data_IF_848820077540
#
_entry.id   IF_848820077540
#
_cell.length_a   1.000
_cell.length_b   1.000
_cell.length_c   1.000
_cell.angle_alpha   90.00
_cell.angle_beta   90.00
_cell.angle_gamma   90.00
#
_symmetry.space_group_name_H-M   'P 1'
#
loop_
_entity.id
_entity.type
_entity.pdbx_description
1 polymer ?
#
# COMPACT_ATOMS: atom_id res chain seq x y z
N UNK A 1 17.14 23.24 51.71
CA UNK A 1 15.83 23.14 51.48
C UNK A 1 16.06 22.62 50.02
N UNK A 2 15.00 21.80 49.75
CA UNK A 2 15.23 20.60 50.18
C UNK A 2 15.77 19.37 48.94
N UNK A 3 16.97 18.66 48.89
CA UNK A 3 17.05 17.84 47.81
C UNK A 3 16.15 16.43 47.90
N UNK A 4 15.12 15.74 46.93
CA UNK A 4 14.99 14.77 46.90
C UNK A 4 16.05 13.68 46.68
N UNK A 5 16.55 12.76 47.18
CA UNK A 5 17.28 11.63 46.71
C UNK A 5 16.87 10.56 46.67
N UNK A 6 16.63 9.72 45.40
CA UNK A 6 15.92 8.95 45.40
C UNK A 6 17.41 7.54 45.80
N UNK A 7 17.23 6.89 46.74
CA UNK A 7 17.56 5.66 46.72
C UNK A 7 16.99 4.54 46.16
N UNK A 8 17.56 3.67 45.33
CA UNK A 8 16.95 2.56 44.50
C UNK A 8 17.30 1.92 45.59
N UNK A 9 16.46 0.30 45.37
CA UNK A 9 16.96 -0.77 46.64
C UNK A 9 17.80 -1.81 45.85
N UNK A 10 19.24 -2.08 46.47
CA UNK A 10 20.41 -3.38 46.02
C UNK A 10 19.26 -4.56 46.55
N UNK A 11 19.30 -5.43 45.64
CA UNK A 11 18.43 -6.83 45.63
C UNK A 11 20.07 -7.49 45.73
N UNK A 12 19.88 -8.19 47.07
CA UNK A 12 21.02 -9.46 47.16
C UNK A 12 20.56 -10.45 46.22
N UNK A 13 21.48 -11.74 45.85
CA UNK A 13 21.13 -12.65 45.82
C UNK A 13 21.48 -14.11 46.64
N UNK A 14 20.03 -14.59 46.23
CA UNK A 14 19.89 -15.88 46.91
C UNK A 14 21.28 -16.61 47.08
N UNK A 15 21.31 -17.43 48.65
CA UNK A 15 21.78 -18.24 48.98
C UNK A 15 21.61 -19.55 48.17
N UNK A 16 22.76 -20.42 47.81
CA UNK A 16 22.75 -21.29 47.45
C UNK A 16 23.12 -22.70 48.45
N UNK A 17 21.96 -23.79 49.10
CA UNK A 17 22.16 -24.62 49.86
C UNK A 17 23.00 -25.93 48.79
N UNK A 18 24.29 -26.38 49.03
CA UNK A 18 24.55 -27.31 48.59
C UNK A 18 23.50 -29.16 49.40
N UNK A 19 23.48 -30.02 48.47
CA UNK A 19 23.82 -31.37 48.18
C UNK A 19 23.74 -32.04 46.97
N UNK A 20 24.60 -32.67 46.27
CA UNK A 20 25.81 -33.99 46.62
C UNK A 20 26.46 -33.72 45.11
N UNK A 21 27.33 -33.97 45.28
CA UNK A 21 28.34 -34.13 44.62
C UNK A 21 28.64 -35.75 43.28
N UNK A 22 29.00 -36.18 42.17
CA UNK A 22 30.25 -36.87 41.82
C UNK A 22 30.01 -37.04 40.07
N UNK A 23 30.36 -36.27 39.16
CA UNK A 23 31.79 -36.54 38.85
C UNK A 23 31.52 -37.68 37.56
N UNK A 24 32.35 -37.03 36.25
CA UNK A 24 33.34 -36.08 35.53
C UNK A 24 33.63 -36.35 34.51
N UNK A 25 34.44 -35.36 33.82
CA UNK A 25 35.31 -35.23 32.84
C UNK A 25 34.02 -34.14 31.21
N UNK A 26 34.88 -33.57 30.91
CA UNK A 26 36.01 -32.81 30.36
C UNK A 26 36.36 -31.68 30.80
N UNK A 27 37.78 -31.12 31.10
CA UNK A 27 38.01 -29.78 30.79
C UNK A 27 38.05 -29.05 29.63
N UNK A 28 38.00 -27.88 29.26
CA UNK A 28 38.50 -26.49 30.14
C UNK A 28 39.95 -26.52 28.80
N UNK A 29 40.00 -24.94 28.72
CA UNK A 29 40.14 -23.67 28.24
C UNK A 29 40.90 -23.06 27.40
N UNK A 30 40.49 -21.84 26.92
CA UNK A 30 41.30 -20.68 26.30
C UNK A 30 40.50 -19.92 25.76
N UNK A 31 40.01 -18.50 26.78
CA UNK A 31 39.58 -17.60 26.37
C UNK A 31 40.39 -16.79 24.81
N UNK A 32 39.60 -16.14 24.31
CA UNK A 32 39.67 -14.57 24.10
C UNK A 32 38.88 -14.35 22.88
N UNK A 33 38.56 -12.35 23.05
CA UNK A 33 38.37 -12.02 22.01
C UNK A 33 36.59 -12.30 20.98
N UNK A 34 35.86 -11.29 22.05
CA UNK A 34 34.78 -10.48 21.70
C UNK A 34 34.81 -9.15 21.53
N UNK A 35 34.50 -8.24 20.32
CA UNK A 35 33.85 -6.89 20.74
C UNK A 35 32.39 -7.03 20.72
N UNK A 36 31.68 -6.44 20.93
CA UNK A 36 30.08 -5.74 20.53
C UNK A 36 30.08 -4.57 19.76
N UNK A 37 28.83 -4.16 19.88
CA UNK A 37 28.07 -3.78 18.30
C UNK A 37 28.48 -2.40 17.95
N UNK A 38 28.22 -2.09 16.61
CA UNK A 38 28.10 -1.16 16.18
C UNK A 38 26.69 -0.16 15.94
N UNK A 39 27.48 1.14 16.45
CA UNK A 39 26.62 2.31 16.94
C UNK A 39 26.42 3.40 15.74
N UNK A 40 25.45 3.82 14.95
CA UNK A 40 25.37 4.65 13.75
C UNK A 40 26.70 5.78 14.30
N UNK A 41 27.15 6.62 13.24
CA UNK A 41 27.67 7.61 12.46
C UNK A 41 27.88 8.26 11.61
N UNK A 42 27.18 8.62 11.15
CA UNK A 42 26.96 9.94 10.22
C UNK A 42 28.77 10.26 9.79
N UNK A 43 28.80 9.75 8.52
CA UNK A 43 30.14 10.56 7.88
C UNK A 43 29.99 12.39 8.15
N UNK A 44 31.20 12.58 8.04
CA UNK A 44 32.08 13.64 8.13
C UNK A 44 33.35 13.52 6.98
N UNK A 45 32.80 14.55 5.55
CA UNK A 45 34.50 14.17 4.64
C UNK A 45 35.31 15.61 5.15
N UNK A 46 36.37 15.27 5.18
CA UNK A 46 37.16 16.13 5.32
C UNK A 46 37.55 17.67 4.51
N UNK A 47 37.59 18.45 5.23
CA UNK A 47 37.98 19.67 4.64
C UNK A 47 39.47 20.05 3.78
N UNK A 48 39.61 20.85 2.61
CA UNK A 48 39.97 20.91 1.93
C UNK A 48 40.20 22.29 1.30
N UNK A 49 41.19 22.66 0.72
CA UNK A 49 41.60 24.42 1.17
C UNK A 49 40.95 25.82 0.46
N UNK A 50 40.89 26.51 1.11
CA UNK A 50 40.34 28.24 0.04
C UNK A 50 41.14 28.45 -1.08
N UNK A 51 40.31 29.18 -1.65
CA UNK A 51 40.57 29.96 -3.20
C UNK A 51 39.97 31.61 -3.14
N UNK A 52 40.49 32.38 -3.76
CA UNK A 52 39.80 33.36 -3.56
C UNK A 52 39.08 34.24 -4.25
N UNK A 53 38.01 34.96 -3.89
CA UNK A 53 36.88 36.09 -4.61
C UNK A 53 37.24 36.70 -5.74
N UNK A 54 36.87 36.50 -6.31
CA UNK A 54 36.52 37.40 -7.50
C UNK A 54 34.94 38.00 -7.98
N UNK A 55 34.85 39.25 -8.41
CA UNK A 55 33.76 40.08 -8.14
C UNK A 55 33.23 40.09 -9.28
N UNK A 56 31.50 39.98 -9.42
CA UNK A 56 30.41 40.31 -10.26
C UNK A 56 31.21 41.82 -11.10
N UNK A 57 30.97 41.76 -12.87
CA UNK A 57 29.93 42.41 -13.26
C UNK A 57 28.42 41.80 -14.22
N UNK A 58 27.58 42.69 -13.73
CA UNK A 58 26.41 42.75 -14.52
C UNK A 58 27.07 43.14 -16.33
N UNK A 59 25.67 42.90 -17.30
CA UNK A 59 24.94 43.65 -17.98
C UNK A 59 24.29 42.99 -19.24
N UNK A 60 23.31 42.86 -19.45
CA UNK A 60 22.32 43.34 -20.61
C UNK A 60 22.23 42.50 -21.52
N UNK A 61 21.07 41.93 -21.93
CA UNK A 61 20.28 42.25 -23.00
C UNK A 61 20.60 40.96 -24.59
N UNK A 62 19.31 40.69 -24.95
CA UNK A 62 19.05 41.11 -26.43
C UNK A 62 19.23 39.41 -26.58
N UNK A 63 17.81 38.68 -27.32
CA UNK A 63 17.32 38.23 -28.37
C UNK A 63 17.85 37.22 -29.27
N UNK A 64 17.49 35.72 -29.59
CA UNK A 64 16.64 35.74 -31.32
C UNK A 64 15.98 34.35 -31.00
N UNK A 65 15.25 34.19 -31.85
CA UNK A 65 14.35 33.07 -32.45
C UNK A 65 14.82 32.57 -33.44
N UNK A 66 13.72 31.78 -33.64
CA UNK A 66 14.25 30.49 -34.21
C UNK A 66 14.88 29.79 -35.57
N UNK A 67 15.66 28.63 -35.75
CA UNK A 67 15.86 28.29 -37.29
C UNK A 67 15.02 26.42 -37.48
N UNK A 68 14.43 26.66 -38.18
CA UNK A 68 13.97 25.08 -38.80
C UNK A 68 14.89 24.32 -39.55
N UNK A 69 15.39 23.11 -39.41
CA UNK A 69 15.21 22.05 -40.85
C UNK A 69 15.17 20.95 -40.32
N UNK A 70 14.37 19.76 -40.32
CA UNK A 70 14.45 19.29 -41.41
C UNK A 70 15.23 17.51 -41.86
N UNK A 71 14.74 16.75 -41.32
CA UNK A 71 14.96 15.17 -42.31
C UNK A 71 15.29 13.95 -41.72
N UNK A 72 14.52 13.10 -42.05
CA UNK A 72 14.68 11.60 -42.50
C UNK A 72 14.95 10.55 -41.47
N UNK A 73 13.93 9.75 -41.34
CA UNK A 73 13.75 8.55 -40.95
C UNK A 73 14.86 7.16 -41.09
N UNK A 74 14.85 6.21 -41.32
CA UNK A 74 14.78 4.89 -39.69
C UNK A 74 16.27 4.09 -39.44
N UNK A 75 16.30 3.63 -38.21
CA UNK A 75 16.96 2.26 -37.97
C UNK A 75 16.03 1.89 -36.82
N UNK A 76 15.36 0.43 -36.62
CA UNK A 76 16.02 -0.55 -36.72
C UNK A 76 16.75 -0.82 -35.59
N UNK A 77 16.56 -1.69 -34.58
CA UNK A 77 17.75 -2.51 -33.30
C UNK A 77 16.70 -2.79 -32.11
N UNK A 78 15.85 -3.71 -32.16
CA UNK A 78 16.41 -5.02 -31.47
C UNK A 78 15.84 -5.46 -30.23
N UNK A 79 14.68 -5.93 -30.15
CA UNK A 79 14.22 -6.49 -28.51
C UNK A 79 14.84 -7.87 -28.76
N UNK A 80 15.27 -8.20 -27.78
CA UNK A 80 15.53 -9.64 -27.16
C UNK A 80 16.36 -9.57 -25.23
N UNK A 81 15.74 -9.95 -24.24
CA UNK A 81 15.41 -11.42 -24.20
C UNK A 81 14.89 -11.78 -22.99
N UNK A 82 13.56 -12.32 -23.28
CA UNK A 82 12.61 -12.84 -22.16
C UNK A 82 12.59 -14.74 -21.99
N UNK A 83 13.69 -15.15 -21.53
CA UNK A 83 14.05 -16.56 -21.66
C UNK A 83 12.77 -17.76 -21.33
N UNK A 84 12.23 -18.51 -22.41
CA UNK A 84 11.22 -19.50 -22.53
C UNK A 84 11.19 -20.21 -21.21
N UNK A 85 10.28 -20.54 -20.52
CA UNK A 85 10.17 -21.85 -19.47
C UNK A 85 9.53 -22.83 -20.59
N UNK A 86 10.49 -23.66 -21.64
CA UNK A 86 9.97 -25.25 -22.23
C UNK A 86 9.17 -25.86 -21.57
N UNK A 87 8.22 -26.34 -21.39
CA UNK A 87 7.27 -27.28 -21.03
C UNK A 87 8.06 -28.73 -21.26
N UNK A 88 8.45 -29.37 -20.44
CA UNK A 88 8.68 -30.80 -21.17
C UNK A 88 7.20 -31.94 -21.17
N UNK A 89 7.00 -32.72 -21.39
CA UNK A 89 5.67 -33.65 -22.11
C UNK A 89 6.25 -34.78 -21.40
N UNK A 90 6.31 -35.14 -20.12
CA UNK A 90 6.64 -36.68 -19.61
C UNK A 90 5.16 -37.32 -19.39
N UNK A 91 4.96 -37.98 -20.21
CA UNK A 91 4.04 -39.26 -20.45
C UNK A 91 4.54 -40.20 -19.24
N UNK A 92 4.08 -40.15 -18.42
CA UNK A 92 3.76 -41.78 -17.37
C UNK A 92 2.53 -42.12 -16.97
N UNK A 93 1.88 -42.93 -16.88
CA UNK A 93 1.55 -44.27 -16.39
C UNK A 93 0.01 -44.33 -15.54
N UNK A 94 -0.83 -44.82 -15.94
CA UNK A 94 -2.14 -44.81 -15.12
C UNK A 94 -1.17 -46.01 -13.69
N UNK A 95 -2.40 -45.19 -12.56
CA UNK A 95 -2.61 -46.14 -11.78
C UNK A 95 -3.94 -45.70 -11.07
N UNK A 96 -4.69 -46.97 -11.28
CA UNK A 96 -6.12 -46.63 -10.64
C UNK A 96 -6.43 -47.02 -9.65
N UNK A 97 -6.94 -45.63 -8.66
CA UNK A 97 -6.59 -46.61 -7.27
C UNK A 97 -8.77 -45.75 -7.31
N UNK A 98 -9.32 -46.92 -6.82
CA UNK A 98 -11.17 -46.73 -6.00
C UNK A 98 -10.95 -46.51 -5.23
N UNK A 99 -11.63 -44.81 -5.27
CA UNK A 99 -12.20 -44.39 -4.47
C UNK A 99 -13.61 -44.53 -4.06
N UNK A 100 -14.15 -44.85 -3.08
CA UNK A 100 -15.50 -45.78 -3.44
C UNK A 100 -16.52 -43.99 -3.14
N UNK A 101 -18.07 -44.10 -3.54
CA UNK A 101 -18.81 -43.43 -3.58
C UNK A 101 -19.04 -42.74 -2.42
N UNK A 102 -19.31 -41.83 -2.09
CA UNK A 102 -20.44 -40.56 -1.50
C UNK A 102 -21.50 -39.92 -1.86
N UNK A 103 -22.23 -40.28 -2.04
CA UNK A 103 -23.86 -40.07 -2.46
C UNK A 103 -23.57 -38.07 -2.50
N UNK A 104 -24.31 -37.80 -3.47
CA UNK A 104 -24.50 -36.34 -3.66
C UNK A 104 -26.38 -36.69 -3.15
N UNK A 105 -26.12 -36.10 -2.09
CA UNK A 105 -27.25 -35.29 -1.43
C UNK A 105 -28.07 -34.28 -2.47
N UNK A 106 -29.41 -34.20 -3.58
CA UNK A 106 -29.55 -33.30 -4.08
C UNK A 106 -30.01 -32.41 -3.13
N UNK A 107 -29.89 -31.03 -3.21
CA UNK A 107 -30.61 -29.94 -2.59
C UNK A 107 -31.81 -29.17 -3.30
N UNK A 108 -32.68 -29.01 -2.65
CA UNK A 108 -33.79 -28.72 -3.41
C UNK A 108 -33.99 -27.07 -3.81
N UNK A 109 -34.18 -26.40 -4.94
CA UNK A 109 -33.98 -25.03 -5.23
C UNK A 109 -34.96 -24.08 -4.12
N UNK A 110 -34.32 -23.25 -3.86
CA UNK A 110 -34.35 -22.21 -3.11
C UNK A 110 -35.24 -21.36 -3.72
N UNK A 111 -36.24 -20.55 -4.23
CA UNK A 111 -36.64 -19.98 -4.99
C UNK A 111 -36.11 -18.18 -4.71
N UNK A 112 -35.29 -17.31 -5.08
CA UNK A 112 -34.86 -16.23 -4.83
C UNK A 112 -34.99 -15.54 -5.69
N UNK A 113 -35.99 -14.74 -5.19
CA UNK A 113 -37.09 -13.15 -5.13
C UNK A 113 -35.72 -12.13 -6.47
N UNK A 114 -36.81 -11.99 -7.34
CA UNK A 114 -35.74 -11.02 -8.02
C UNK A 114 -35.73 -9.61 -7.79
N UNK A 115 -34.33 -9.01 -7.22
CA UNK A 115 -34.07 -7.89 -7.18
C UNK A 115 -34.19 -7.41 -8.60
N UNK A 116 -35.42 -6.60 -8.84
CA UNK A 116 -35.35 -5.55 -9.55
C UNK A 116 -34.69 -4.74 -9.82
N UNK A 117 -33.93 -4.73 -10.89
CA UNK A 117 -32.71 -4.20 -11.15
C UNK A 117 -33.16 -2.93 -11.93
N UNK A 118 -32.90 -1.81 -11.23
CA UNK A 118 -33.56 -0.14 -11.60
C UNK A 118 -32.52 -0.08 -12.87
N UNK A 119 -32.67 0.41 -14.29
CA UNK A 119 -32.22 1.19 -15.34
C UNK A 119 -30.84 1.89 -14.86
N UNK A 120 -29.77 1.65 -14.92
CA UNK A 120 -28.79 2.49 -14.59
C UNK A 120 -28.62 3.81 -15.19
N UNK A 121 -29.02 4.78 -14.76
CA UNK A 121 -29.21 6.23 -15.20
C UNK A 121 -27.36 6.71 -15.47
N UNK A 122 -26.85 7.13 -16.68
CA UNK A 122 -25.55 7.61 -17.03
C UNK A 122 -25.52 8.61 -15.58
N UNK A 123 -23.77 8.46 -15.43
CA UNK A 123 -23.34 9.51 -14.14
C UNK A 123 -24.32 11.10 -14.52
N UNK A 124 -24.93 11.57 -13.58
CA UNK A 124 -25.33 12.68 -14.06
C UNK A 124 -24.67 13.63 -13.73
N UNK A 125 -24.63 14.50 -14.39
CA UNK A 125 -23.83 15.69 -15.21
C UNK A 125 -23.37 16.88 -14.05
N UNK A 126 -24.09 16.42 -12.93
CA UNK A 126 -23.48 17.50 -11.77
C UNK A 126 -22.93 17.21 -11.04
N UNK A 127 -22.99 15.81 -11.19
CA UNK A 127 -22.13 15.06 -9.88
C UNK A 127 -20.77 14.79 -10.65
N UNK A 128 -20.73 14.34 -12.07
CA UNK A 128 -19.09 15.01 -13.15
C UNK A 128 -18.89 16.26 -12.75
N UNK A 129 -19.46 17.56 -13.05
CA UNK A 129 -19.13 18.41 -12.79
C UNK A 129 -18.91 18.92 -11.66
N UNK A 130 -19.21 18.71 -10.27
CA UNK A 130 -18.44 18.57 -9.08
C UNK A 130 -17.42 18.01 -9.21
N UNK A 131 -17.15 16.98 -9.27
CA UNK A 131 -16.01 15.90 -8.86
C UNK A 131 -14.78 16.89 -10.05
N UNK A 132 -14.96 17.06 -11.00
CA UNK A 132 -13.93 17.72 -12.04
C UNK A 132 -13.80 18.94 -10.96
N UNK A 133 -14.88 19.82 -10.44
CA UNK A 133 -14.43 21.38 -9.68
C UNK A 133 -13.51 20.73 -8.70
N UNK A 134 -13.71 19.69 -8.17
CA UNK A 134 -12.66 19.43 -6.73
C UNK A 134 -11.30 19.49 -6.95
N UNK A 135 -11.24 18.88 -8.67
CA UNK A 135 -9.21 19.13 -8.77
C UNK A 135 -9.08 20.59 -9.23
N UNK A 136 -10.06 21.72 -9.60
CA UNK A 136 -9.51 23.01 -9.91
C UNK A 136 -9.58 23.79 -8.69
N UNK A 137 -10.73 23.70 -8.04
CA UNK A 137 -11.17 24.69 -6.85
C UNK A 137 -10.57 24.17 -5.53
N UNK A 138 -10.43 22.90 -4.94
CA UNK A 138 -9.57 22.26 -3.84
C UNK A 138 -8.17 22.25 -4.26
N UNK A 139 -7.80 21.54 -5.23
CA UNK A 139 -6.52 20.71 -5.28
C UNK A 139 -5.53 21.71 -5.83
N UNK A 140 -6.40 22.90 -6.75
CA UNK A 140 -5.46 23.44 -7.80
C UNK A 140 -4.78 22.84 -8.59
N UNK A 141 -5.28 22.12 -9.09
CA UNK A 141 -4.50 20.84 -10.31
C UNK A 141 -5.69 20.72 -11.71
N UNK A 142 -4.86 20.34 -12.53
CA UNK A 142 -5.65 20.03 -14.14
C UNK A 142 -6.17 18.67 -14.00
N UNK A 143 -7.59 18.56 -13.79
CA UNK A 143 -8.47 17.90 -14.06
C UNK A 143 -7.70 16.28 -14.51
N UNK A 144 -7.87 15.29 -14.65
CA UNK A 144 -7.24 13.88 -15.04
C UNK A 144 -8.04 13.66 -16.29
N UNK A 145 -7.56 13.45 -17.42
CA UNK A 145 -8.21 13.78 -18.89
C UNK A 145 -9.51 12.23 -19.01
N UNK A 146 -9.20 11.48 -18.30
CA UNK A 146 -10.30 10.12 -18.38
C UNK A 146 -11.16 10.09 -16.67
N UNK A 147 -11.30 11.01 -16.53
CA UNK A 147 -12.25 11.32 -14.82
C UNK A 147 -13.51 10.91 -14.98
N UNK A 148 -14.06 11.42 -16.27
CA UNK A 148 -15.57 10.65 -16.65
C UNK A 148 -15.68 9.41 -17.03
N UNK A 149 -14.55 8.88 -17.65
CA UNK A 149 -14.67 7.39 -18.08
C UNK A 149 -14.66 6.97 -16.82
N UNK A 150 -13.41 6.91 -15.74
CA UNK A 150 -13.72 6.51 -14.81
C UNK A 150 -14.91 6.52 -13.61
N UNK A 151 -15.38 7.59 -13.81
CA UNK A 151 -16.73 7.87 -12.72
C UNK A 151 -17.91 6.84 -13.34
N UNK A 152 -17.84 6.88 -14.25
CA UNK A 152 -18.80 5.55 -15.17
C UNK A 152 -18.22 4.60 -15.13
N UNK A 153 -17.23 4.09 -14.44
CA UNK A 153 -16.60 2.95 -14.52
C UNK A 153 -16.53 2.79 -13.16
N UNK A 154 -16.51 3.37 -12.47
CA UNK A 154 -16.75 3.11 -10.71
C UNK A 154 -18.69 2.80 -10.66
N UNK A 155 -19.65 3.61 -11.57
CA UNK A 155 -20.81 3.37 -11.54
C UNK A 155 -21.07 2.08 -12.02
N UNK A 156 -20.99 1.77 -13.04
CA UNK A 156 -21.31 0.55 -13.78
C UNK A 156 -20.49 -0.76 -13.22
N UNK A 157 -19.43 -0.19 -12.04
CA UNK A 157 -19.11 -1.27 -11.13
C UNK A 157 -19.68 -1.43 -9.74
N UNK A 158 -21.05 -0.42 -9.93
CA UNK A 158 -21.94 -0.78 -8.91
C UNK A 158 -21.72 0.40 -7.42
N UNK A 159 -20.91 1.42 -7.57
CA UNK A 159 -20.80 2.01 -6.93
C UNK A 159 -21.56 3.73 -7.56
N UNK A 160 -22.05 3.52 -6.15
CA UNK A 160 -22.81 5.61 -6.53
C UNK A 160 -21.94 6.57 -6.80
N UNK A 161 -21.88 7.19 -7.66
CA UNK A 161 -21.01 8.52 -7.29
C UNK A 161 -21.42 9.77 -6.64
N UNK A 162 -20.51 10.36 -5.86
CA UNK A 162 -20.88 11.36 -5.49
C UNK A 162 -21.08 12.93 -5.99
N UNK A 163 -21.95 13.20 -5.22
CA UNK A 163 -22.18 14.96 -5.80
C UNK A 163 -22.08 15.48 -4.33
N UNK A 164 -22.70 16.79 -4.76
CA UNK A 164 -21.86 18.14 -4.32
C UNK A 164 -22.76 17.71 -2.65
N UNK A 165 -21.29 17.91 -1.75
CA UNK A 165 -22.06 17.96 0.05
C UNK A 165 -22.31 16.32 0.29
N UNK A 166 -22.50 15.54 -0.55
CA UNK A 166 -23.09 13.97 -0.39
C UNK A 166 -21.96 13.53 0.32
N UNK A 167 -20.69 13.50 0.42
CA UNK A 167 -19.32 13.43 1.11
C UNK A 167 -19.46 13.40 2.19
N UNK A 168 -20.58 14.20 2.93
CA UNK A 168 -20.68 14.95 4.73
C UNK A 168 -21.54 13.53 4.66
N UNK A 169 -22.23 13.01 4.05
CA UNK A 169 -23.44 11.76 4.79
C UNK A 169 -22.66 10.51 4.97
N UNK A 170 -21.53 10.54 3.84
CA UNK A 170 -20.77 8.69 4.23
C UNK A 170 -20.43 8.95 5.99
N UNK A 171 -20.34 9.88 6.60
CA UNK A 171 -20.01 10.10 8.28
C UNK A 171 -18.31 9.46 8.06
N UNK A 172 -18.16 8.57 9.42
CA UNK A 172 -16.87 8.21 9.79
C UNK A 172 -15.54 8.87 9.87
N UNK A 173 -15.01 7.86 9.57
CA UNK A 173 -13.01 8.93 9.24
C UNK A 173 -12.35 8.01 8.40
N UNK A 174 -12.25 9.08 7.04
CA UNK A 174 -11.87 8.90 6.10
C UNK A 174 -10.34 9.47 5.67
N UNK A 175 -9.24 8.65 5.44
CA UNK A 175 -8.16 9.27 5.15
C UNK A 175 -7.76 10.69 4.96
N UNK A 176 -7.13 11.47 5.55
CA UNK A 176 -6.98 12.67 5.06
C UNK A 176 -6.67 13.41 3.71
N UNK A 177 -6.35 12.42 3.28
CA UNK A 177 -6.04 12.32 1.45
C UNK A 177 -6.36 11.71 0.81
N UNK A 178 -7.80 11.00 1.05
CA UNK A 178 -8.75 10.55 0.03
C UNK A 178 -9.40 11.21 -0.51
N UNK A 179 -9.52 11.88 -1.64
CA UNK A 179 -10.40 12.05 -2.28
C UNK A 179 -11.86 11.03 -2.34
N UNK A 180 -12.99 11.43 -2.07
CA UNK A 180 -13.65 10.54 -2.20
C UNK A 180 -14.69 10.92 -3.43
N UNK A 181 -14.91 9.76 -4.18
CA UNK A 181 -15.84 10.08 -5.84
C UNK A 181 -16.78 9.03 -5.61
N UNK A 182 -16.86 7.72 -5.07
CA UNK A 182 -17.71 7.01 -4.99
C UNK A 182 -18.31 6.21 -3.83
N UNK A 183 -19.64 5.87 -3.59
CA UNK A 183 -19.96 4.85 -2.37
C UNK A 183 -20.69 3.82 -2.71
N UNK A 184 -20.46 2.56 -2.04
CA UNK A 184 -20.92 1.36 -2.30
C UNK A 184 -21.28 0.72 -1.13
N UNK A 185 -22.50 0.26 -0.75
CA UNK A 185 -23.75 0.01 0.22
C UNK A 185 -24.16 1.11 1.21
N UNK A 186 -24.53 0.92 2.66
CA UNK A 186 -25.16 1.89 2.84
C UNK A 186 -24.60 1.60 4.56
N UNK A 187 -25.04 2.36 5.72
CA UNK A 187 -24.88 2.79 6.66
C UNK A 187 -23.43 2.58 7.31
N UNK A 188 -22.84 1.92 8.16
CA UNK A 188 -21.57 1.32 8.75
C UNK A 188 -20.68 0.30 7.64
N UNK A 189 -21.35 -0.63 7.05
CA UNK A 189 -20.73 -1.32 5.92
C UNK A 189 -20.31 -0.37 4.45
N UNK A 190 -20.39 0.94 4.47
CA UNK A 190 -20.16 1.92 3.19
C UNK A 190 -19.10 1.95 3.44
N UNK A 191 -18.46 1.48 1.68
CA UNK A 191 -16.99 1.55 1.06
C UNK A 191 -16.94 2.73 -0.06
N UNK A 192 -16.13 3.39 0.50
CA UNK A 192 -15.45 4.53 -0.23
C UNK A 192 -14.41 4.44 -1.19
N UNK A 193 -14.81 4.40 -2.52
CA UNK A 193 -14.09 4.76 -3.54
C UNK A 193 -13.60 5.93 -4.02
N UNK A 194 -12.11 5.93 -3.98
CA UNK A 194 -11.76 7.55 -4.51
C UNK A 194 -10.30 7.62 -4.88
N UNK A 195 -9.98 8.44 -4.86
CA UNK A 195 -8.60 8.78 -5.67
C UNK A 195 -7.26 9.33 -4.51
N UNK A 196 -6.17 8.60 -3.83
CA UNK A 196 -5.40 8.93 -2.95
C UNK A 196 -3.88 9.48 -3.15
N UNK A 197 -4.00 10.76 -2.65
CA UNK A 197 -2.90 11.41 -2.53
C UNK A 197 -1.37 11.41 -2.09
N UNK A 198 -0.49 10.54 -2.77
CA UNK A 198 0.96 9.99 -1.33
C UNK A 198 2.12 10.30 -1.84
N UNK A 199 1.94 11.12 -3.12
CA UNK A 199 3.74 12.17 -3.40
C UNK A 199 3.35 13.45 -3.33
N UNK A 200 3.35 14.42 -2.39
CA UNK A 200 3.46 15.51 -2.58
C UNK A 200 5.01 15.57 -2.71
N UNK A 201 5.49 15.68 -3.53
CA UNK A 201 7.16 15.38 -3.68
C UNK A 201 6.53 16.92 -4.21
N UNK A 202 7.15 18.11 -3.13
CA UNK A 202 7.11 19.40 -3.04
C UNK A 202 7.15 20.29 -4.59
N UNK A 203 7.74 19.61 -5.27
CA UNK A 203 7.62 20.05 -6.71
C UNK A 203 6.71 20.25 -7.58
N UNK A 204 5.61 19.44 -7.37
CA UNK A 204 3.92 19.18 -8.01
C UNK A 204 3.38 18.38 -7.55
N UNK A 205 1.93 18.33 -7.24
CA UNK A 205 1.00 17.16 -7.21
C UNK A 205 1.01 17.07 -8.78
N UNK A 206 0.94 15.67 -9.24
CA UNK A 206 0.88 15.49 -10.56
C UNK A 206 -0.49 14.33 -10.65
N UNK A 207 -1.54 14.68 -11.27
CA UNK A 207 -3.00 14.36 -11.23
C UNK A 207 -3.27 12.89 -11.87
N UNK A 208 -2.37 13.04 -12.93
CA UNK A 208 -2.16 11.48 -13.12
C UNK A 208 -1.54 10.31 -12.94
N UNK A 209 -1.18 10.49 -11.64
CA UNK A 209 -0.71 9.74 -10.70
C UNK A 209 -1.04 9.51 -9.94
N UNK A 210 -2.36 9.77 -9.14
CA UNK A 210 -3.38 9.38 -8.39
C UNK A 210 -3.51 7.62 -8.00
N UNK A 211 -3.73 7.44 -6.83
CA UNK A 211 -3.79 5.85 -6.89
C UNK A 211 -5.15 5.58 -6.77
N UNK A 212 -5.72 4.74 -7.51
CA UNK A 212 -7.43 4.60 -7.09
C UNK A 212 -7.48 3.29 -5.97
N UNK A 213 -8.29 3.73 -4.61
CA UNK A 213 -8.38 3.13 -3.40
C UNK A 213 -9.55 3.00 -2.83
N UNK A 214 -9.48 1.94 -2.23
CA UNK A 214 -10.95 1.76 -1.37
C UNK A 214 -10.79 2.15 -0.03
N UNK A 215 -11.58 2.57 0.24
CA UNK A 215 -11.84 2.37 2.01
C UNK A 215 -13.42 2.40 2.45
N UNK A 216 -13.20 1.39 4.09
CA UNK A 216 -14.51 1.33 4.59
C UNK A 216 -14.65 2.33 5.89
N UNK A 217 -14.68 3.60 5.79
CA UNK A 217 -14.64 4.28 7.29
C UNK A 217 -15.08 4.10 8.86
N UNK A 218 -16.18 3.43 8.49
CA UNK A 218 -16.50 3.15 10.19
C UNK A 218 -15.62 1.88 10.58
N UNK A 219 -15.65 0.65 9.62
CA UNK A 219 -14.94 -0.50 10.28
C UNK A 219 -13.45 -0.29 10.18
N UNK A 220 -12.69 0.36 9.51
CA UNK A 220 -10.90 0.42 9.23
C UNK A 220 -10.69 1.54 9.05
N UNK A 221 -9.19 2.09 9.43
CA UNK A 221 -8.41 3.33 9.15
C UNK A 221 -7.81 2.75 8.14
N UNK A 222 -7.60 1.39 7.94
CA UNK A 222 -6.90 1.61 6.61
C UNK A 222 -7.63 1.30 4.91
N UNK A 223 -6.46 1.40 3.85
CA UNK A 223 -7.00 1.74 2.68
C UNK A 223 -6.35 0.69 2.18
N UNK A 224 -7.48 0.12 0.89
CA UNK A 224 -7.20 -1.04 0.31
C UNK A 224 -6.95 -0.31 -1.18
N UNK A 225 -5.57 -0.89 -1.92
CA UNK A 225 -5.21 -0.40 -3.19
C UNK A 225 -6.05 -0.90 -4.49
N UNK A 226 -6.58 -0.48 -5.32
CA UNK A 226 -7.63 -1.10 -6.85
C UNK A 226 -6.67 -0.96 -7.55
N UNK A 227 -5.77 0.12 -7.49
CA UNK A 227 -4.91 0.14 -8.72
C UNK A 227 -3.85 1.38 -8.98
N UNK A 228 -2.69 1.15 -9.57
CA UNK A 228 -1.69 2.45 -9.15
C UNK A 228 -1.62 3.84 -9.74
N UNK A 229 -2.99 3.63 -10.43
CA UNK A 229 -3.17 4.65 -11.52
C UNK A 229 -4.92 4.49 -12.12
N UNK A 230 -5.50 5.37 -12.40
CA UNK A 230 -6.72 5.31 -13.15
C UNK A 230 -6.85 4.58 -14.06
N UNK A 231 -6.00 4.94 -15.31
CA UNK A 231 -5.65 4.34 -16.66
C UNK A 231 -6.01 2.88 -16.32
N UNK A 232 -4.47 2.08 -15.59
CA UNK A 232 -4.99 0.58 -15.23
C UNK A 232 -6.31 0.16 -15.02
N UNK A 233 -6.91 1.36 -13.86
CA UNK A 233 -7.69 0.77 -13.36
C UNK A 233 -9.51 0.55 -14.00
N UNK A 234 -8.96 1.33 -15.15
CA UNK A 234 -9.92 1.39 -16.65
C UNK A 234 -9.59 0.44 -17.13
N UNK A 235 -8.69 0.00 -17.55
CA UNK A 235 -8.50 -0.77 -18.42
C UNK A 235 -8.43 -2.47 -17.61
N UNK A 236 -7.88 -2.55 -16.69
CA UNK A 236 -8.43 -3.88 -15.67
C UNK A 236 -10.32 -3.89 -15.80
N UNK A 237 -10.72 -3.10 -15.29
CA UNK A 237 -12.06 -3.13 -15.42
C UNK A 237 -12.71 -3.21 -16.80
N UNK A 238 -12.19 -3.18 -18.31
CA UNK A 238 -12.83 -3.19 -19.24
C UNK A 238 -12.29 -4.64 -19.38
N UNK A 239 -11.32 -5.02 -19.28
CA UNK A 239 -10.91 -6.61 -19.42
C UNK A 239 -11.61 -7.67 -18.51
N UNK A 240 -11.92 -7.06 -17.74
CA UNK A 240 -12.90 -8.38 -16.60
C UNK A 240 -14.30 -8.12 -16.74
N UNK A 241 -14.64 -7.18 -17.23
CA UNK A 241 -15.96 -7.02 -17.63
C UNK A 241 -16.50 -7.72 -19.26
N UNK A 242 -15.84 -7.31 -19.97
CA UNK A 242 -15.85 -8.41 -21.59
C UNK A 242 -15.26 -9.36 -21.07
N UNK A 243 -14.40 -10.35 -20.70
CA UNK A 243 -14.62 -11.28 -19.36
C UNK A 243 -15.88 -12.52 -19.29
N UNK A 244 -16.66 -11.28 -18.07
CA UNK A 244 -17.07 -11.94 -17.47
C UNK A 244 -18.76 -11.96 -18.16
N UNK A 245 -18.96 -10.48 -19.12
CA UNK A 245 -19.99 -10.76 -19.60
C UNK A 245 -21.81 -10.41 -19.07
N UNK A 246 -21.09 -10.63 -17.91
CA UNK A 246 -22.13 -10.18 -16.79
C UNK A 246 -23.09 -9.08 -17.35
N UNK A 247 -24.63 -9.15 -17.17
CA UNK A 247 -25.44 -7.72 -17.29
C UNK A 247 -24.75 -6.60 -16.75
N UNK A 248 -24.58 -6.84 -15.24
CA UNK A 248 -23.88 -5.72 -14.51
C UNK A 248 -22.58 -5.37 -15.39
N UNK A 249 -22.08 -5.48 -16.61
CA UNK A 249 -20.78 -5.76 -16.74
C UNK A 249 -20.76 -4.90 -17.78
N UNK A 250 -22.41 -4.92 -18.22
CA UNK A 250 -22.44 -3.84 -19.65
C UNK A 250 -22.13 -2.82 -19.47
N UNK A 251 -22.63 -1.75 -18.57
CA UNK A 251 -22.43 -0.61 -18.27
C UNK A 251 -20.97 0.45 -18.33
N UNK A 252 -19.83 -0.93 -17.82
CA UNK A 252 -18.50 -0.59 -18.38
C UNK A 252 -17.61 -1.12 -18.86
N UNK A 253 -18.53 -1.94 -20.11
CA UNK A 253 -18.20 -2.12 -21.66
C UNK A 253 -18.50 -0.95 -22.16
N UNK A 254 -19.89 -0.79 -21.99
CA UNK A 254 -20.43 0.67 -22.74
C UNK A 254 -19.52 1.86 -22.54
N UNK A 255 -18.82 2.01 -21.21
CA UNK A 255 -18.12 3.29 -20.71
C UNK A 255 -17.14 3.27 -21.02
N UNK A 256 -15.74 2.25 -21.66
CA UNK A 256 -14.72 1.92 -21.96
C UNK A 256 -14.60 2.08 -23.27
N UNK A 257 -15.68 1.94 -24.51
CA UNK A 257 -15.50 1.34 -25.99
C UNK A 257 -15.05 2.25 -26.14
N UNK A 258 -14.90 3.58 -26.34
CA UNK A 258 -14.15 4.74 -26.65
C UNK A 258 -12.83 5.21 -26.68
N UNK A 259 -12.71 4.37 -25.63
CA UNK A 259 -11.11 4.77 -24.78
C UNK A 259 -10.30 3.60 -24.80
N UNK A 260 -10.63 2.25 -24.65
CA UNK A 260 -9.96 0.70 -24.41
C UNK A 260 -10.72 -0.10 -25.36
N UNK A 261 -9.80 -0.25 -26.83
CA UNK A 261 -10.07 -1.70 -27.33
C UNK A 261 -9.60 -3.03 -26.24
N UNK A 262 -10.88 -3.46 -25.77
CA UNK A 262 -10.48 -4.99 -25.30
C UNK A 262 -9.85 -6.00 -26.22
N UNK A 263 -8.44 -6.74 -25.37
CA UNK A 263 -7.20 -7.14 -25.86
C UNK A 263 -7.25 -8.71 -25.67
N UNK A 264 -8.04 -9.12 -24.81
CA UNK A 264 -8.17 -10.44 -23.77
C UNK A 264 -8.86 -11.39 -24.69
N UNK A 265 -8.41 -12.58 -25.45
CA UNK A 265 -9.12 -13.45 -25.57
C UNK A 265 -9.46 -14.85 -25.29
N UNK A 266 -8.88 -14.64 -24.03
CA UNK A 266 -8.68 -15.83 -23.20
C UNK A 266 -10.09 -16.86 -22.65
N UNK A 267 -10.17 -17.98 -22.36
CA UNK A 267 -11.24 -18.80 -21.95
C UNK A 267 -11.28 -18.87 -20.32
N UNK A 268 -10.64 -18.77 -19.65
CA UNK A 268 -10.35 -19.19 -18.08
C UNK A 268 -9.78 -17.78 -17.33
N UNK A 269 -10.66 -18.00 -16.02
CA UNK A 269 -10.28 -16.83 -15.36
C UNK A 269 -8.67 -16.81 -14.82
N UNK A 270 -7.73 -17.72 -14.85
CA UNK A 270 -6.32 -17.73 -14.56
C UNK A 270 -5.35 -16.98 -15.69
N UNK A 271 -5.90 -16.87 -17.10
CA UNK A 271 -5.33 -17.12 -18.47
C UNK A 271 -5.92 -15.18 -18.08
N UNK A 272 -6.68 -14.82 -17.57
CA UNK A 272 -7.26 -13.21 -17.86
C UNK A 272 -6.09 -12.40 -16.49
N UNK A 273 -6.28 -13.40 -15.32
CA UNK A 273 -5.09 -12.76 -14.72
C UNK A 273 -3.49 -12.80 -14.74
N UNK A 274 -3.15 -13.81 -15.22
CA UNK A 274 -2.21 -13.46 -15.82
C UNK A 274 -2.13 -12.45 -16.89
N UNK A 275 -2.84 -12.49 -17.74
CA UNK A 275 -3.01 -11.23 -18.91
C UNK A 275 -2.78 -10.17 -18.32
N UNK A 276 -3.37 -9.67 -17.16
CA UNK A 276 -3.89 -8.20 -16.60
C UNK A 276 -2.03 -8.16 -16.30
N UNK A 277 -1.48 -8.61 -15.45
CA UNK A 277 -0.35 -8.33 -14.93
C UNK A 277 0.63 -8.53 -15.93
N UNK A 278 0.87 -9.01 -17.34
CA UNK A 278 1.43 -9.11 -18.61
C UNK A 278 1.35 -7.55 -19.13
N UNK A 279 0.14 -7.54 -19.19
CA UNK A 279 0.05 -6.57 -20.30
C UNK A 279 -0.94 -5.49 -20.10
N UNK A 280 -1.37 -5.53 -19.13
CA UNK A 280 -1.81 -4.21 -18.32
C UNK A 280 -1.29 -3.32 -17.36
N UNK A 281 -1.17 -4.13 -15.75
CA UNK A 281 -0.25 -4.00 -14.95
C UNK A 281 -0.26 -4.82 -13.65
N UNK A 282 0.19 -4.43 -12.40
CA UNK A 282 0.15 -5.14 -11.62
C UNK A 282 -1.14 -4.58 -10.79
N UNK A 283 -1.31 -5.34 -10.47
CA UNK A 283 -2.71 -5.43 -9.39
C UNK A 283 -2.95 -5.94 -7.90
N UNK A 284 -2.72 -5.81 -6.92
CA UNK A 284 -2.63 -6.53 -5.68
C UNK A 284 -3.53 -7.86 -5.62
N UNK A 285 -5.21 -7.52 -5.95
CA UNK A 285 -6.21 -8.43 -5.82
C UNK A 285 -5.99 -9.61 -7.24
N UNK A 286 -5.45 -9.49 -8.30
CA UNK A 286 -4.94 -10.28 -9.00
C UNK A 286 -3.43 -10.91 -8.41
N UNK A 287 -2.54 -10.26 -7.96
CA UNK A 287 -1.73 -11.35 -7.26
C UNK A 287 -1.88 -11.79 -6.49
N UNK A 288 -3.13 -11.91 -5.86
CA UNK A 288 -3.51 -12.64 -4.51
C UNK A 288 -4.16 -13.68 -4.81
N UNK A 289 -5.08 -13.62 -6.06
CA UNK A 289 -6.25 -14.88 -6.36
C UNK A 289 -5.37 -15.59 -6.98
N UNK A 290 -3.96 -15.53 -8.29
CA UNK A 290 -3.12 -16.13 -8.58
C UNK A 290 -2.00 -16.97 -7.39
N UNK A 291 -1.81 -16.24 -6.16
CA UNK A 291 -1.03 -17.17 -4.99
C UNK A 291 -2.54 -17.99 -4.43
N UNK A 292 -3.17 -17.65 -4.01
CA UNK A 292 -4.56 -18.37 -3.34
C UNK A 292 -4.41 -19.28 -4.34
N UNK A 293 -4.80 -19.26 -5.36
CA UNK A 293 -4.92 -20.42 -6.47
C UNK A 293 -3.87 -21.71 -6.68
N UNK A 294 -2.86 -21.18 -6.05
CA UNK A 294 -1.75 -21.99 -6.46
C UNK A 294 -1.23 -22.85 -4.90
N UNK A 295 -1.99 -22.07 -3.70
CA UNK A 295 -1.66 -22.42 -2.49
C UNK A 295 -2.53 -23.71 -1.80
N UNK A 296 -4.31 -23.54 -2.50
CA UNK A 296 -5.46 -24.10 -2.85
C UNK A 296 -4.88 -25.52 -3.84
N UNK A 297 -4.25 -25.34 -4.72
CA UNK A 297 -3.52 -26.36 -5.76
C UNK A 297 -2.78 -27.33 -5.03
N UNK A 298 -2.19 -27.20 -4.14
CA UNK A 298 -0.69 -27.83 -3.50
C UNK A 298 0.15 -27.66 -3.99
N UNK A 299 0.29 -26.27 -4.23
CA UNK A 299 1.84 -26.00 -5.15
C UNK A 299 2.30 -24.17 -4.24
N UNK A 300 2.81 -24.72 -2.92
CA UNK A 300 2.70 -23.62 -1.58
C UNK A 300 3.47 -23.11 -2.35
N UNK A 301 4.88 -23.10 -3.27
CA UNK A 301 6.21 -22.75 -3.44
C UNK A 301 5.83 -21.56 -4.48
N UNK A 302 5.29 -22.02 -6.04
CA UNK A 302 4.68 -21.33 -6.17
C UNK A 302 3.66 -20.27 -5.79
N UNK A 303 2.61 -20.30 -5.15
CA UNK A 303 1.78 -19.55 -4.69
C UNK A 303 3.05 -18.07 -3.70
N UNK A 304 3.89 -18.53 -2.96
CA UNK A 304 4.67 -18.17 -2.38
C UNK A 304 5.82 -17.24 -3.43
N UNK A 305 6.04 -17.71 -4.56
CA UNK A 305 7.04 -16.70 -5.47
C UNK A 305 5.95 -15.49 -6.02
N UNK A 306 4.73 -16.05 -5.67
CA UNK A 306 4.08 -14.95 -6.60
C UNK A 306 3.84 -13.71 -5.25
N UNK A 307 3.53 -14.35 -4.31
CA UNK A 307 3.35 -13.47 -3.14
C UNK A 307 4.82 -12.23 -3.06
N UNK A 308 6.04 -12.97 -3.15
CA UNK A 308 7.00 -12.06 -3.11
C UNK A 308 6.95 -11.29 -4.20
N UNK A 309 6.64 -12.00 -5.85
CA UNK A 309 6.48 -10.70 -6.43
C UNK A 309 5.58 -9.75 -6.80
N UNK A 310 4.45 -9.60 -5.60
CA UNK A 310 3.15 -8.67 -5.76
C UNK A 310 4.55 -8.08 -4.60
N UNK A 311 4.78 -8.68 -3.66
CA UNK A 311 6.06 -7.59 -2.61
C UNK A 311 7.27 -7.17 -3.21
N UNK A 312 7.76 -7.15 -4.46
CA UNK A 312 8.37 -6.87 -4.99
C UNK A 312 7.85 -5.26 -5.74
N UNK A 313 6.61 -5.93 -6.54
CA UNK A 313 6.05 -4.79 -7.13
C UNK A 313 5.49 -3.41 -6.19
N UNK A 314 5.18 -4.10 -5.10
CA UNK A 314 4.51 -2.56 -4.40
C UNK A 314 4.85 -2.43 -2.95
N UNK A 315 5.86 -3.20 -2.58
CA UNK A 315 6.41 -3.84 -1.03
C UNK A 315 7.16 -2.00 -0.92
N UNK A 316 7.48 -1.74 -1.65
CA UNK A 316 8.46 -0.40 -1.51
C UNK A 316 7.71 0.88 -0.78
N UNK A 317 5.95 0.52 -1.19
CA UNK A 317 5.33 1.54 -0.50
C UNK A 317 4.28 1.00 0.16
N UNK A 318 3.51 -0.20 -0.16
CA UNK A 318 2.54 -0.50 0.72
C UNK A 318 2.76 -1.81 1.63
N UNK A 319 2.62 -1.59 2.53
CA UNK A 319 2.37 -2.80 3.80
C UNK A 319 2.14 -4.29 3.67
N UNK A 320 0.72 -4.27 3.19
CA UNK A 320 -0.14 -5.43 2.73
C UNK A 320 0.46 -6.78 1.96
N UNK A 321 1.80 -5.96 1.20
CA UNK A 321 2.39 -7.67 0.47
C UNK A 321 3.17 -8.43 1.72
N UNK A 322 3.80 -7.26 2.26
CA UNK A 322 4.38 -7.81 3.67
C UNK A 322 3.70 -8.74 4.71
N UNK A 323 2.45 -8.19 4.73
CA UNK A 323 1.67 -9.11 5.48
C UNK A 323 1.36 -9.93 4.77
N UNK A 324 0.82 -10.16 3.84
CA UNK A 324 0.01 -11.41 2.99
C UNK A 324 1.32 -12.48 2.90
N UNK A 325 2.73 -11.97 2.58
CA UNK A 325 3.86 -12.54 2.35
C UNK A 325 4.18 -14.10 4.22
N UNK A 326 3.80 -12.70 4.98
CA UNK A 326 3.68 -13.06 6.59
C UNK A 326 2.93 -14.21 6.53
N UNK A 327 1.41 -14.32 6.04
CA UNK A 327 0.59 -14.82 6.36
C UNK A 327 0.91 -16.68 5.65
N UNK A 328 1.41 -16.38 4.26
CA UNK A 328 1.51 -17.64 3.21
C UNK A 328 2.93 -18.37 4.08
N UNK A 329 3.82 -17.75 4.73
CA UNK A 329 5.14 -18.52 5.22
C UNK A 329 4.32 -18.86 6.57
N UNK A 330 3.57 -18.68 6.86
CA UNK A 330 2.58 -18.97 8.81
C UNK A 330 2.13 -20.19 8.35
N UNK A 331 1.36 -19.99 7.15
CA UNK A 331 -0.24 -21.22 6.77
C UNK A 331 1.07 -22.63 6.49
N UNK A 332 1.57 -22.09 5.70
CA UNK A 332 2.28 -23.37 4.67
C UNK A 332 3.88 -23.62 4.96
N UNK A 333 4.41 -22.79 5.57
CA UNK A 333 6.18 -22.82 5.66
C UNK A 333 6.32 -23.21 6.90
N UNK A 334 5.78 -22.83 8.06
CA UNK A 334 5.55 -23.25 9.62
C UNK A 334 5.25 -24.17 9.84
N UNK A 335 5.89 -25.07 11.50
CA UNK A 335 4.48 -25.50 11.83
C UNK A 335 5.09 -26.96 11.34
N UNK A 336 4.02 -27.67 12.13
CA UNK A 336 4.01 -29.42 11.95
C UNK A 336 3.33 -29.84 10.24
N UNK A 337 3.66 -30.25 9.67
CA UNK A 337 3.52 -30.64 8.29
C UNK A 337 3.84 -29.33 6.80
N UNK A 338 4.75 -28.37 7.75
CA UNK A 338 5.45 -27.56 6.97
C UNK A 338 6.45 -27.99 5.40
N UNK A 339 6.55 -27.72 4.54
CA UNK A 339 7.09 -28.14 3.27
C UNK A 339 8.50 -28.12 4.01
N UNK A 340 8.89 -26.83 3.90
CA UNK A 340 10.21 -26.25 4.84
C UNK A 340 9.94 -25.45 6.15
N UNK A 341 10.99 -25.17 7.20
CA UNK A 341 10.82 -24.76 8.00
C UNK A 341 10.95 -22.83 8.00
N UNK A 342 9.97 -21.99 7.62
CA UNK A 342 10.83 -20.50 7.28
C UNK A 342 9.69 -19.84 8.26
N UNK A 343 10.01 -20.22 9.44
CA UNK A 343 9.62 -18.99 10.83
C UNK A 343 10.24 -17.78 10.78
N UNK A 344 11.56 -17.61 10.55
CA UNK A 344 12.29 -17.04 10.75
C UNK A 344 11.85 -15.70 9.85
N UNK A 345 11.50 -15.73 8.58
CA UNK A 345 11.21 -15.54 7.35
C UNK A 345 9.74 -15.16 7.83
N UNK A 346 8.65 -15.70 7.94
CA UNK A 346 7.52 -14.86 8.79
C UNK A 346 7.86 -14.23 9.37
N UNK A 347 8.65 -14.23 11.07
CA UNK A 347 8.87 -13.08 11.27
C UNK A 347 9.62 -11.94 11.21
N UNK A 348 10.31 -12.01 10.51
CA UNK A 348 11.15 -10.69 9.11
C UNK A 348 9.97 -9.63 8.62
N UNK A 349 8.85 -10.99 7.72
CA UNK A 349 8.05 -9.71 6.85
C UNK A 349 7.14 -9.43 7.75
N UNK A 350 6.47 -9.95 8.69
CA UNK A 350 5.96 -8.86 9.88
C UNK A 350 6.40 -7.74 10.54
N UNK A 351 7.37 -8.14 10.79
CA UNK A 351 8.35 -6.76 11.26
C UNK A 351 8.70 -6.16 10.53
N UNK A 352 9.07 -6.60 9.36
CA UNK A 352 8.81 -5.08 7.58
C UNK A 352 7.87 -4.17 8.26
N UNK A 353 6.39 -4.82 8.24
CA UNK A 353 5.35 -3.85 8.35
C UNK A 353 5.16 -2.99 9.28
N UNK A 354 6.00 -2.93 10.27
CA UNK A 354 6.04 -1.84 11.35
C UNK A 354 7.21 -0.78 11.50
N UNK A 355 8.74 -1.80 10.61
CA UNK A 355 9.80 -1.10 10.64
C UNK A 355 10.39 -0.50 9.58
N UNK A 356 9.94 -0.93 8.20
CA UNK A 356 10.53 -0.51 7.02
C UNK A 356 9.84 1.05 6.36
N UNK A 357 9.18 1.91 7.32
CA UNK A 357 8.57 3.12 6.57
C UNK A 357 7.27 2.74 6.14
N UNK A 358 6.67 1.88 5.46
CA UNK A 358 5.69 1.50 5.32
C UNK A 358 4.58 2.19 6.34
N UNK A 359 3.62 2.79 5.59
CA UNK A 359 2.07 3.20 5.81
C UNK A 359 1.65 2.52 7.20
N UNK A 360 1.12 2.21 8.21
CA UNK A 360 0.01 1.28 8.65
C UNK A 360 -0.99 1.07 8.18
N UNK A 361 -1.83 2.34 7.67
CA UNK A 361 -2.99 2.80 6.82
C UNK A 361 -2.86 1.63 5.84
N UNK A 362 -1.95 1.64 5.04
CA UNK A 362 -1.53 0.51 3.83
C UNK A 362 -1.89 -1.46 4.10
N UNK A 363 -1.70 -1.36 5.55
CA UNK A 363 -2.15 -2.81 5.55
C UNK A 363 -3.81 -3.40 5.11
N UNK A 364 -3.84 -4.37 5.31
CA UNK A 364 -5.11 -4.93 4.85
C UNK A 364 -5.69 -5.14 6.30
N UNK A 365 -7.00 -4.99 6.19
CA UNK A 365 -7.95 -5.25 7.48
C UNK A 365 -9.02 -6.51 7.44
N UNK A 366 -8.81 -7.76 5.85
CA UNK A 366 -9.48 -8.71 5.60
C UNK A 366 -8.92 -9.86 6.20
N UNK A 367 -8.11 -9.99 7.15
CA UNK A 367 -6.91 -10.87 7.61
C UNK A 367 -7.22 -10.93 8.94
N UNK A 368 -5.67 -10.66 9.51
CA UNK A 368 -5.37 -10.54 10.90
C UNK A 368 -5.48 -9.17 11.31
N UNK A 369 -6.34 -8.72 12.80
CA UNK A 369 -5.80 -7.65 13.07
C UNK A 369 -4.38 -7.21 13.28
N UNK A 370 -4.33 -5.86 13.20
CA UNK A 370 -3.30 -5.14 13.31
C UNK A 370 -2.16 -5.54 14.69
N UNK A 371 -3.04 -5.84 15.55
CA UNK A 371 -2.65 -6.31 17.09
C UNK A 371 -1.95 -7.98 16.65
N UNK A 372 -2.91 -8.93 16.14
CA UNK A 372 -2.19 -10.11 16.00
C UNK A 372 -0.86 -9.77 15.14
N UNK A 373 -1.00 -9.05 14.14
CA UNK A 373 0.42 -8.95 13.17
C UNK A 373 1.46 -8.41 13.50
N UNK A 374 1.24 -7.36 14.63
CA UNK A 374 2.19 -6.83 15.59
C UNK A 374 2.76 -7.84 16.53
N UNK A 375 2.23 -9.17 17.79
CA UNK A 375 1.82 -10.33 17.98
C UNK A 375 3.06 -11.23 16.95
N UNK A 376 2.90 -11.33 16.02
CA UNK A 376 3.76 -11.68 15.11
C UNK A 376 4.79 -11.48 14.74
N UNK A 377 5.31 -10.16 14.68
CA UNK A 377 6.51 -9.82 14.64
C UNK A 377 7.33 -9.75 15.70
N UNK A 378 6.98 -9.91 17.00
CA UNK A 378 7.72 -10.51 17.77
C UNK A 378 8.63 -9.45 18.48
N UNK A 379 8.52 -7.82 18.16
CA UNK A 379 9.19 -7.00 18.52
C UNK A 379 9.78 -6.94 20.13
N UNK A 380 10.37 -6.81 21.13
CA UNK A 380 10.52 -6.90 22.25
C UNK A 380 10.43 -5.33 22.56
N UNK A 381 10.54 -4.23 21.62
CA UNK A 381 9.90 -3.13 22.60
C UNK A 381 8.82 -2.33 21.79
N UNK A 382 8.22 -3.04 20.75
CA UNK A 382 7.13 -2.37 20.85
C UNK A 382 6.09 -3.48 20.06
N UNK A 383 5.89 -4.10 21.35
CA UNK A 383 5.25 -5.56 21.35
C UNK A 383 3.11 -5.12 21.60
N UNK A 384 3.53 -4.14 21.83
CA UNK A 384 1.81 -3.75 22.09
C UNK A 384 1.44 -2.53 21.40
N UNK A 385 0.02 -2.17 21.08
CA UNK A 385 -0.30 -1.36 20.39
C UNK A 385 -0.05 -0.30 21.08
N UNK A 386 -0.03 0.05 22.57
CA UNK A 386 0.18 1.43 23.29
C UNK A 386 1.95 1.56 22.89
N UNK A 387 2.66 0.54 23.21
CA UNK A 387 3.78 1.67 22.52
C UNK A 387 3.80 1.49 21.23
N UNK A 388 3.61 1.23 20.47
CA UNK A 388 3.53 1.45 18.87
C UNK A 388 3.04 2.48 18.74
N UNK A 389 1.75 2.77 19.42
CA UNK A 389 0.91 4.20 19.35
C UNK A 389 2.31 5.35 19.77
N UNK A 390 2.89 5.36 21.16
CA UNK A 390 3.49 5.99 21.82
C UNK A 390 4.87 6.23 20.73
N UNK A 391 5.15 5.23 20.32
CA UNK A 391 6.55 5.87 18.96
C UNK A 391 6.10 6.63 18.14
N UNK A 392 4.89 6.01 17.44
CA UNK A 392 4.86 6.60 16.37
C UNK A 392 4.49 8.11 16.99
N UNK A 393 3.77 8.24 17.80
CA UNK A 393 3.37 10.00 18.54
C UNK A 393 5.02 10.95 18.38
N UNK A 394 5.73 9.81 19.10
CA UNK A 394 7.24 10.64 19.21
C UNK A 394 7.92 10.86 17.71
N UNK A 395 8.11 9.78 17.20
CA UNK A 395 8.26 10.45 15.39
C UNK A 395 7.36 11.67 15.21
N UNK A 396 6.35 11.75 15.36
CA UNK A 396 5.56 12.58 14.83
C UNK A 396 5.41 14.19 15.22
N UNK A 397 6.06 13.85 16.72
CA UNK A 397 6.87 15.31 17.13
C UNK A 397 8.30 15.42 17.38
N UNK A 398 9.10 14.25 16.73
CA UNK A 398 10.40 14.56 16.30
C UNK A 398 11.14 16.33 15.72
N UNK A 399 12.24 16.54 16.67
CA UNK A 399 12.77 17.57 16.02
C UNK A 399 13.99 17.55 15.15
N UNK A 400 13.36 17.60 14.08
CA UNK A 400 14.52 17.79 12.69
C UNK A 400 14.69 19.28 11.75
N UNK A 401 14.92 20.07 12.87
CA UNK A 401 14.80 20.93 12.38
C UNK A 401 16.74 21.45 12.32
N UNK A 402 17.67 20.22 13.06
CA UNK A 402 18.90 20.19 12.66
C UNK A 402 19.04 19.70 11.40
N UNK A 403 18.56 18.72 11.19
CA UNK A 403 18.72 17.83 10.10
C UNK A 403 18.06 18.63 8.37
N UNK A 404 17.28 19.60 9.01
CA UNK A 404 16.93 20.74 7.47
C UNK A 404 17.81 21.78 7.81
N UNK A 405 18.45 22.13 8.48
CA UNK A 405 19.36 23.55 8.50
C UNK A 405 20.96 23.15 7.52
N UNK A 406 21.22 21.77 7.85
CA UNK A 406 22.32 21.11 7.41
C UNK A 406 22.02 20.90 6.39
N UNK A 407 20.38 20.81 5.62
CA UNK A 407 20.45 20.14 4.41
C UNK A 407 20.21 18.52 4.01
N UNK A 408 20.35 17.89 5.26
CA UNK A 408 20.57 16.48 4.89
C UNK A 408 19.24 16.09 5.16
N UNK A 409 17.89 16.80 5.01
CA UNK A 409 16.47 16.35 4.96
C UNK A 409 15.99 17.66 4.03
N UNK A 410 15.07 17.67 3.00
CA UNK A 410 14.03 18.91 2.83
C UNK A 410 13.32 19.46 3.81
N UNK A 411 12.32 20.18 4.06
CA UNK A 411 11.35 20.73 4.80
C UNK A 411 9.97 19.47 4.39
N UNK A 412 9.77 19.17 3.26
CA UNK A 412 8.60 18.86 3.06
C UNK A 412 8.79 17.15 3.47
N UNK A 413 10.07 16.52 3.32
CA UNK A 413 10.22 15.10 3.55
C UNK A 413 10.75 15.09 5.04
N UNK A 414 10.52 16.11 6.10
CA UNK A 414 10.53 16.14 7.43
C UNK A 414 9.22 16.51 7.67
N UNK A 415 8.04 17.21 7.11
CA UNK A 415 6.56 17.39 6.97
C UNK A 415 5.94 16.07 6.93
N UNK A 416 5.97 15.35 5.55
CA UNK A 416 5.83 13.64 5.38
C UNK A 416 6.11 13.10 6.43
N UNK A 417 7.62 13.05 6.89
CA UNK A 417 7.23 11.67 7.40
C UNK A 417 6.80 12.16 9.16
N UNK A 418 6.64 13.10 9.28
CA UNK A 418 5.25 13.71 10.70
C UNK A 418 3.81 13.22 10.61
N UNK A 419 3.59 13.79 9.30
CA UNK A 419 2.35 13.78 8.71
C UNK A 419 2.17 11.98 8.70
N UNK A 420 2.73 11.20 7.80
CA UNK A 420 3.05 9.84 8.14
C UNK A 420 2.81 9.36 9.92
N UNK A 421 3.73 9.55 10.20
CA UNK A 421 4.10 8.85 11.97
C UNK A 421 2.62 9.06 12.70
N UNK A 422 2.07 10.45 12.17
CA UNK A 422 0.60 10.97 12.88
C UNK A 422 -0.42 10.14 12.23
N UNK A 423 -0.43 9.86 11.44
CA UNK A 423 -1.34 8.88 10.23
C UNK A 423 -1.62 7.73 11.12
N UNK A 424 -0.20 6.96 10.64
CA UNK A 424 0.09 5.70 11.87
C UNK A 424 -0.16 5.66 13.15
N UNK A 425 -0.43 6.91 14.01
CA UNK A 425 -0.78 7.02 15.01
C UNK A 425 -2.10 6.58 15.50
N UNK A 426 -2.71 7.11 14.31
CA UNK A 426 -4.14 7.08 14.21
C UNK A 426 -4.67 5.66 14.17
N UNK A 427 -3.79 4.47 13.37
CA UNK A 427 -4.30 2.84 13.65
C UNK A 427 -3.74 1.77 14.54
N UNK A 428 -2.48 3.14 15.41
CA UNK A 428 -2.39 2.39 16.71
C UNK A 428 -3.40 2.92 18.16
N UNK A 429 -4.74 3.67 17.79
CA UNK A 429 -6.09 4.05 18.48
C UNK A 429 -5.48 5.54 19.44
N UNK A 430 -4.73 5.96 18.21
CA UNK A 430 -4.43 7.99 18.74
C UNK A 430 -5.38 8.78 18.05
N UNK A 431 -6.27 9.25 18.60
CA UNK A 431 -7.80 9.89 17.69
C UNK A 431 -8.41 9.33 16.36
N UNK A 432 -9.08 9.83 15.68
CA UNK A 432 -9.19 9.92 14.46
C UNK A 432 -8.81 10.66 13.30
N UNK A 433 -8.86 10.22 12.12
CA UNK A 433 -8.70 11.01 11.00
C UNK A 433 -9.14 12.14 11.14
N UNK A 434 -10.17 12.74 11.14
CA UNK A 434 -10.58 14.12 11.63
C UNK A 434 -10.16 14.46 12.95
N UNK A 435 -10.18 13.48 13.88
CA UNK A 435 -9.37 14.46 14.79
C UNK A 435 -7.82 14.97 14.74
N UNK A 436 -7.24 14.30 13.70
CA UNK A 436 -5.36 15.07 13.61
C UNK A 436 -5.41 16.26 12.32
N UNK A 437 -6.63 16.09 11.42
CA UNK A 437 -6.82 17.26 10.34
C UNK A 437 -6.23 18.39 11.17
N UNK A 438 -6.26 18.90 12.00
CA UNK A 438 -5.98 20.44 12.39
C UNK A 438 -4.59 20.26 12.58
N UNK A 439 -3.53 19.28 13.34
CA UNK A 439 -2.50 18.65 13.74
C UNK A 439 -1.98 18.80 11.79
N UNK A 440 -2.57 17.94 10.74
CA UNK A 440 -2.16 17.38 9.72
C UNK A 440 -1.93 18.99 9.12
N UNK A 441 -2.66 19.85 9.11
CA UNK A 441 -3.19 20.87 8.65
C UNK A 441 -1.66 21.84 8.67
N UNK A 442 -1.52 22.53 9.90
CA UNK A 442 -0.57 23.16 10.50
C UNK A 442 0.97 22.44 10.01
N UNK A 443 1.17 21.31 10.02
CA UNK A 443 2.24 20.41 9.63
C UNK A 443 2.44 21.08 7.90
N UNK A 444 1.69 21.05 7.02
CA UNK A 444 1.68 21.60 5.75
C UNK A 444 1.84 22.66 5.36
N UNK A 445 1.23 23.44 5.99
CA UNK A 445 0.98 24.58 5.81
C UNK A 445 2.52 25.41 5.56
N UNK A 446 3.05 24.90 6.06
CA UNK A 446 4.56 25.28 6.49
C UNK A 446 5.46 25.24 5.51
N UNK A 447 5.19 24.41 4.49
CA UNK A 447 5.79 23.45 3.45
C UNK A 447 5.31 24.11 1.66
N UNK A 448 6.19 24.96 1.58
CA UNK A 448 5.86 25.27 -0.06
C UNK A 448 5.69 24.24 -1.03
N UNK A 449 4.34 24.12 -1.49
CA UNK A 449 3.62 22.77 -2.71
C UNK A 449 3.22 21.84 -2.02
N UNK A 450 3.09 22.43 -1.05
CA UNK A 450 1.98 21.27 0.09
C UNK A 450 0.20 22.45 -0.19
N UNK A 451 0.20 23.31 -0.75
CA UNK A 451 -1.15 24.04 -0.51
C UNK A 451 -2.14 22.95 -0.98
N UNK A 452 -2.42 22.34 -2.04
CA UNK A 452 -3.61 21.28 -2.06
C UNK A 452 -3.55 20.01 -0.84
N UNK A 453 -3.01 19.64 -0.21
CA UNK A 453 -3.26 19.12 1.09
C UNK A 453 -3.66 19.98 2.06
N UNK A 454 -3.35 21.26 2.03
CA UNK A 454 -4.16 21.71 3.41
C UNK A 454 -5.45 22.25 2.67
N UNK A 455 -5.56 22.45 1.17
CA UNK A 455 -6.85 22.69 0.74
C UNK A 455 -8.15 21.58 0.95
N UNK A 456 -7.35 20.32 0.75
CA UNK A 456 -8.15 18.99 0.82
C UNK A 456 -8.54 18.68 2.20
N UNK A 457 -7.46 18.96 3.54
CA UNK A 457 -8.03 19.09 4.80
C UNK A 457 -9.14 19.36 5.22
N UNK A 458 -8.89 21.01 4.47
CA UNK A 458 -10.09 22.26 5.24
C UNK A 458 -11.14 22.58 4.65
N UNK A 459 -11.03 21.21 3.00
CA UNK A 459 -12.44 20.84 2.35
C UNK A 459 -13.16 19.98 3.01
N UNK A 460 -12.40 18.87 3.42
CA UNK A 460 -13.10 18.04 4.15
C UNK A 460 -13.20 17.64 5.77
N UNK A 461 -12.88 18.89 6.46
CA UNK A 461 -13.67 19.20 7.78
C UNK A 461 -14.51 19.06 7.71
N UNK A 462 -15.15 18.17 8.80
CA UNK A 462 -16.73 17.57 9.22
C UNK A 462 -17.41 18.98 9.54
#
# INVERSE_FOLDING_TARGET
TGQFRFQLPTFAPPRASHTGAMEAAAFATLAAQLPSPLLLAAGAAPAGPAVAAVTAPSAAARSQAPRRASALCPAAGASAAVTALAVSTQRRRRHTAKCRGLAARKAAPVATAPLVAEASEAVPAEKVAFAKSLFNDVLEVRVPRKLDVFLAVLQGSGYTVLGKDEWKQIGGDLHPFLLPLAIKGEGEDVEVAGLLIRQPNGSSLMPDLYMVVTQRPWTSKTVSLLAVDMDKYIMKRAEEAHFFKAKKDLEVIEATKDVYAVRFGGGDRTALDKWLLLEVGAFPDVYKHLALEHLEGADPKTGLVIADTMRESFGNSWGFPHEFVCHVLREHFSGKGAVEDREMEADHSAMRCFTSGYPLWTLEAEGASLQDLLMEAKMPKLGDMSSLRVFYLKRATDDQRAAVRTGSISLGCAAMAKGQALMDAVCCGHKSFAGIREELRNLYDEVPGCEPLVNMIDHFQP
#
